data_IF_078660067046
#
_entry.id   IF_078660067046
#
_cell.length_a   1.000
_cell.length_b   1.000
_cell.length_c   1.000
_cell.angle_alpha   90.00
_cell.angle_beta   90.00
_cell.angle_gamma   90.00
#
_symmetry.space_group_name_H-M   'P 1'
#
loop_
_entity.id
_entity.type
_entity.pdbx_description
1 polymer ?
#
# COMPACT_ATOMS: atom_id res chain seq x y z
N UNK A 1 0.72 4.78 -2.79
CA UNK A 1 1.79 5.54 -2.47
C UNK A 1 1.39 5.96 -1.34
N UNK A 2 1.93 6.32 -0.63
CA UNK A 2 1.88 7.09 1.00
C UNK A 2 1.94 8.38 1.08
N UNK A 3 1.14 9.07 1.49
CA UNK A 3 1.27 10.74 1.07
C UNK A 3 2.85 11.26 1.77
N UNK A 4 3.67 10.84 2.47
CA UNK A 4 5.12 11.16 2.63
C UNK A 4 5.69 10.81 1.58
N UNK A 5 5.46 9.67 0.73
CA UNK A 5 6.87 9.80 -0.67
C UNK A 5 5.85 10.64 -1.56
N UNK A 6 4.98 11.17 -1.70
CA UNK A 6 4.33 12.43 -2.50
C UNK A 6 5.23 13.08 -2.14
N UNK A 7 5.11 13.88 -0.82
CA UNK A 7 6.15 15.49 -0.40
C UNK A 7 7.05 15.19 -0.65
N UNK A 8 7.93 14.29 -0.63
CA UNK A 8 9.50 13.89 -0.39
C UNK A 8 9.74 13.87 -2.08
N UNK A 9 8.65 13.81 -2.98
CA UNK A 9 9.29 13.61 -4.22
C UNK A 9 9.90 15.29 -4.53
N UNK A 10 9.40 16.08 -3.97
CA UNK A 10 9.26 17.32 -4.24
C UNK A 10 8.89 18.06 -5.37
N UNK A 11 7.45 17.24 -6.07
CA UNK A 11 6.87 17.51 -7.39
C UNK A 11 6.05 18.83 -7.14
N UNK A 12 6.24 19.77 -8.01
CA UNK A 12 5.69 21.09 -7.74
C UNK A 12 4.31 21.04 -7.74
N UNK A 13 3.78 19.94 -8.61
CA UNK A 13 2.33 19.72 -8.84
C UNK A 13 1.59 19.48 -7.58
N UNK A 14 2.18 18.26 -6.62
CA UNK A 14 1.74 17.77 -5.48
C UNK A 14 2.08 18.56 -4.06
N UNK A 15 3.15 19.37 -4.37
CA UNK A 15 3.29 21.00 -3.24
C UNK A 15 2.03 21.83 -3.74
N UNK A 16 1.46 22.32 -4.64
CA UNK A 16 1.25 23.32 -5.28
C UNK A 16 -0.76 22.40 -5.75
N UNK A 17 -0.90 21.51 -4.81
CA UNK A 17 -2.31 20.74 -5.02
C UNK A 17 -3.21 20.78 -6.56
N UNK A 18 -1.94 20.51 -7.66
CA UNK A 18 -2.17 20.70 -8.86
C UNK A 18 -2.49 19.54 -9.32
N UNK A 19 -2.02 18.46 -8.44
CA UNK A 19 -1.55 17.08 -9.12
C UNK A 19 -2.66 16.17 -9.74
N UNK A 20 -3.80 16.19 -9.12
CA UNK A 20 -4.91 15.47 -9.99
C UNK A 20 -5.19 16.08 -10.73
N UNK A 21 -4.91 17.36 -11.80
CA UNK A 21 -5.25 18.24 -13.14
C UNK A 21 -5.09 17.13 -13.85
N UNK A 22 -3.52 16.64 -13.46
CA UNK A 22 -2.54 15.42 -14.86
C UNK A 22 -3.21 13.85 -14.63
N UNK A 23 -3.68 13.69 -12.86
CA UNK A 23 -3.42 12.33 -12.68
C UNK A 23 -4.17 11.60 -13.23
N UNK A 24 -5.47 11.96 -13.28
CA UNK A 24 -6.86 11.23 -14.20
C UNK A 24 -6.24 10.60 -15.47
N UNK A 25 -5.54 11.47 -16.58
CA UNK A 25 -5.19 11.80 -17.72
C UNK A 25 -3.95 10.62 -17.61
N UNK A 26 -3.30 10.36 -16.37
CA UNK A 26 -1.74 9.84 -16.64
C UNK A 26 -1.69 8.66 -15.59
N UNK A 27 -2.66 8.03 -14.59
CA UNK A 27 -3.07 7.27 -14.10
C UNK A 27 -2.59 5.53 -15.03
N UNK A 28 -2.64 4.65 -13.98
CA UNK A 28 -2.30 3.10 -14.46
C UNK A 28 -3.78 2.78 -15.28
N UNK A 29 -3.58 2.34 -16.90
CA UNK A 29 -5.24 2.01 -17.32
C UNK A 29 -6.10 2.78 -16.63
N UNK A 30 -6.13 3.48 -17.08
CA UNK A 30 -7.20 4.53 -16.58
C UNK A 30 -8.94 3.97 -17.33
N UNK A 31 -9.92 4.20 -16.17
CA UNK A 31 -11.24 3.76 -16.71
C UNK A 31 -12.04 4.56 -17.36
N UNK A 32 -13.63 4.06 -17.75
CA UNK A 32 -14.21 5.57 -18.42
C UNK A 32 -14.27 6.55 -17.52
N UNK A 33 -14.36 6.78 -16.19
CA UNK A 33 -15.05 7.65 -15.07
C UNK A 33 -13.70 8.87 -15.13
N UNK A 34 -12.31 8.19 -15.45
CA UNK A 34 -11.15 8.61 -15.26
C UNK A 34 -11.57 10.12 -16.30
N UNK A 35 -11.87 10.30 -17.23
CA UNK A 35 -12.65 11.31 -18.15
C UNK A 35 -13.34 11.82 -17.62
N UNK A 36 -14.55 11.88 -16.96
CA UNK A 36 -14.94 12.43 -16.54
C UNK A 36 -14.97 13.11 -14.92
N UNK A 37 -13.71 12.85 -14.50
CA UNK A 37 -13.20 13.17 -13.18
C UNK A 37 -12.22 13.96 -13.56
N UNK A 38 -11.40 14.02 -15.02
CA UNK A 38 -10.72 15.14 -15.22
C UNK A 38 -11.38 16.16 -15.71
N UNK A 39 -12.79 16.31 -15.66
CA UNK A 39 -12.96 17.30 -16.22
C UNK A 39 -13.61 18.07 -15.24
N UNK A 40 -13.69 17.90 -14.00
CA UNK A 40 -13.90 18.61 -12.85
C UNK A 40 -12.54 19.66 -12.54
N UNK A 41 -13.55 20.77 -12.33
CA UNK A 41 -12.99 22.16 -11.65
C UNK A 41 -11.29 21.74 -11.47
N UNK A 42 -10.76 23.14 -11.80
CA UNK A 42 -9.08 23.09 -10.97
C UNK A 42 -9.06 23.07 -9.40
N UNK A 43 -10.19 23.41 -8.60
CA UNK A 43 -10.92 23.91 -7.36
C UNK A 43 -11.12 22.20 -6.48
N UNK A 44 -12.00 22.06 -7.57
CA UNK A 44 -12.09 20.02 -7.32
C UNK A 44 -10.83 19.16 -7.25
N UNK A 45 -10.10 19.19 -8.06
CA UNK A 45 -9.18 18.75 -7.87
C UNK A 45 -8.09 18.86 -7.34
N UNK A 46 -8.17 20.24 -6.36
CA UNK A 46 -6.75 21.20 -5.29
C UNK A 46 -7.83 20.38 -4.14
N UNK A 47 -8.68 20.31 -3.81
CA UNK A 47 -9.37 19.78 -2.56
C UNK A 47 -8.82 18.18 -3.17
N UNK A 48 -9.37 17.62 -3.72
CA UNK A 48 -9.48 16.07 -4.19
C UNK A 48 -7.62 15.73 -3.58
N UNK A 49 -6.83 16.55 -4.01
CA UNK A 49 -5.36 16.40 -3.82
C UNK A 49 -5.46 16.53 -2.39
N UNK A 50 -5.63 17.48 -1.45
CA UNK A 50 -5.14 18.13 -0.07
C UNK A 50 -6.15 16.60 0.35
N UNK A 51 -7.91 15.94 0.19
CA UNK A 51 -8.25 15.13 0.99
C UNK A 51 -7.57 14.20 0.94
N UNK A 52 -6.41 13.80 -0.26
CA UNK A 52 -5.59 13.03 -0.89
C UNK A 52 -4.30 12.65 0.44
N UNK A 53 -3.85 13.57 0.24
CA UNK A 53 -2.79 13.77 1.05
C UNK A 53 -3.25 13.55 2.52
N UNK A 54 -4.18 14.31 3.06
CA UNK A 54 -4.60 14.29 4.56
C UNK A 54 -4.98 12.94 4.89
N UNK A 55 -6.14 12.40 3.85
CA UNK A 55 -6.57 10.86 4.17
C UNK A 55 -5.19 9.62 4.61
N UNK A 56 -4.21 9.49 3.68
CA UNK A 56 -3.08 8.41 3.41
C UNK A 56 -1.78 9.15 4.46
N UNK A 57 -1.97 10.33 5.16
CA UNK A 57 -1.24 10.59 6.26
C UNK A 57 -1.48 10.93 7.49
N UNK A 58 -1.96 12.52 7.91
CA UNK A 58 -2.08 12.31 9.39
C UNK A 58 -3.34 11.54 10.00
N UNK A 59 -4.64 11.62 8.77
CA UNK A 59 -5.86 10.80 9.72
C UNK A 59 -5.34 8.87 9.82
N UNK A 60 -4.61 8.63 8.98
CA UNK A 60 -4.19 7.01 8.84
C UNK A 60 -3.05 6.97 10.52
N UNK A 61 -2.41 7.78 11.12
CA UNK A 61 -2.30 7.41 12.33
C UNK A 61 -3.11 7.67 13.37
N UNK A 62 -4.41 7.85 13.29
CA UNK A 62 -5.54 7.58 13.95
C UNK A 62 -6.29 6.34 14.14
N UNK A 63 -5.37 5.43 13.21
CA UNK A 63 -5.55 3.85 13.36
C UNK A 63 -5.05 3.73 14.61
N UNK A 64 -3.58 3.31 14.97
CA UNK A 64 -3.19 3.47 15.96
C UNK A 64 -3.74 4.03 17.42
N UNK A 65 -4.56 4.61 17.28
CA UNK A 65 -5.44 5.24 18.67
C UNK A 65 -6.49 3.48 18.81
N UNK A 66 -6.54 3.63 20.70
CA UNK A 66 -7.26 2.22 20.95
C UNK A 66 -8.62 2.93 20.74
N UNK A 67 -9.07 4.18 20.55
CA UNK A 67 -10.59 4.41 20.58
C UNK A 67 -10.96 4.08 19.04
N UNK A 68 -12.26 3.18 18.94
CA UNK A 68 -13.13 2.68 18.35
C UNK A 68 -13.47 4.32 17.41
N UNK A 69 -13.63 5.18 18.24
CA UNK A 69 -14.63 6.43 17.22
C UNK A 69 -13.20 7.27 16.21
N UNK A 70 -11.63 7.26 16.79
CA UNK A 70 -10.87 7.41 15.55
C UNK A 70 -10.58 6.65 14.53
N UNK A 71 -10.81 5.39 14.63
CA UNK A 71 -10.94 4.20 13.57
C UNK A 71 -11.91 3.94 12.71
N UNK A 72 -13.27 4.69 13.06
CA UNK A 72 -14.36 4.69 12.04
C UNK A 72 -14.18 5.49 11.17
N UNK A 73 -13.80 7.31 11.22
CA UNK A 73 -13.51 7.67 10.21
C UNK A 73 -12.23 7.33 9.22
N UNK A 74 -11.51 7.05 10.07
CA UNK A 74 -9.78 6.30 8.94
C UNK A 74 -10.44 5.46 8.05
N UNK A 75 -11.43 4.01 8.22
CA UNK A 75 -11.98 3.11 7.97
C UNK A 75 -12.62 3.79 6.60
N UNK A 76 -13.72 4.27 6.83
CA UNK A 76 -14.72 4.95 6.07
C UNK A 76 -14.14 5.85 5.23
N UNK A 77 -13.48 7.02 5.36
CA UNK A 77 -12.64 7.76 4.44
C UNK A 77 -11.34 6.98 3.22
N UNK A 78 -10.62 6.16 3.73
CA UNK A 78 -9.22 5.22 3.26
C UNK A 78 -10.17 4.14 2.05
N UNK A 79 -11.90 3.63 2.25
CA UNK A 79 -12.52 2.83 1.87
C UNK A 79 -12.56 3.71 0.44
N UNK A 80 -13.61 5.07 1.07
CA UNK A 80 -14.30 6.49 -0.55
C UNK A 80 -12.62 6.45 -1.09
N UNK A 81 -11.68 6.37 -0.58
CA UNK A 81 -10.12 6.75 -1.12
C UNK A 81 -9.94 5.69 -2.32
N UNK A 82 -10.01 4.85 -1.96
CA UNK A 82 -9.99 3.30 -2.59
C UNK A 82 -10.34 2.53 -3.34
N UNK A 83 -12.05 2.84 -3.47
CA UNK A 83 -13.08 2.96 -3.99
C UNK A 83 -12.98 3.80 -5.10
N UNK A 84 -13.17 5.37 -5.08
CA UNK A 84 -12.72 5.99 -6.41
C UNK A 84 -11.74 5.77 -7.20
N UNK A 85 -10.48 5.26 -6.41
CA UNK A 85 -9.83 5.22 -6.95
C UNK A 85 -9.69 4.11 -7.90
N UNK A 86 -11.01 2.87 -7.56
CA UNK A 86 -11.08 1.61 -8.29
C UNK A 86 -11.67 1.97 -9.75
N UNK A 87 -13.11 2.91 -8.98
CA UNK A 87 -13.60 3.73 -10.48
C UNK A 87 -12.80 4.47 -11.84
N UNK A 88 -12.04 5.21 -11.02
CA UNK A 88 -10.96 6.15 -11.95
C UNK A 88 -9.73 5.62 -12.50
N UNK A 89 -9.52 4.26 -11.84
CA UNK A 89 -8.18 4.06 -12.63
C UNK A 89 -7.80 2.18 -11.90
N UNK A 90 -7.19 1.26 -12.59
CA UNK A 90 -7.25 0.02 -12.71
C UNK A 90 -5.64 -0.25 -11.76
N UNK A 91 -5.23 -0.11 -10.62
CA UNK A 91 -4.01 -0.27 -10.05
C UNK A 91 -4.12 -1.98 -9.40
N UNK A 92 -4.62 -2.63 -10.59
CA UNK A 92 -4.63 -3.78 -10.33
C UNK A 92 -5.24 -4.70 -8.56
N UNK A 93 -4.27 -5.67 -7.95
CA UNK A 93 -4.75 -5.90 -6.51
C UNK A 93 -4.59 -4.45 -5.35
N UNK A 94 -3.87 -4.07 -5.86
CA UNK A 94 -3.47 -2.76 -4.53
C UNK A 94 -4.50 -2.14 -4.03
N UNK A 95 -5.83 -1.62 -4.61
CA UNK A 95 -7.47 -1.21 -3.88
C UNK A 95 -7.16 -2.21 -2.83
N UNK A 96 -7.70 -3.16 -3.26
CA UNK A 96 -8.17 -4.28 -2.72
C UNK A 96 -7.52 -4.43 -1.08
N UNK A 97 -6.10 -4.73 -1.75
CA UNK A 97 -5.19 -5.10 -0.47
C UNK A 97 -5.62 -3.99 0.42
N UNK A 98 -5.70 -2.43 -0.03
CA UNK A 98 -5.93 -1.61 1.06
C UNK A 98 -6.94 -1.27 1.88
N UNK A 99 -7.85 -1.77 1.15
CA UNK A 99 -9.43 -1.86 1.50
C UNK A 99 -9.37 -2.90 2.97
N UNK A 100 -8.86 -3.83 2.32
CA UNK A 100 -8.60 -5.48 3.41
C UNK A 100 -8.08 -4.90 4.74
N UNK A 101 -6.98 -4.29 4.40
CA UNK A 101 -5.93 -4.45 5.62
C UNK A 101 -6.78 -2.28 6.12
N UNK A 102 -7.57 -1.21 5.62
CA UNK A 102 -8.36 -0.57 6.62
C UNK A 102 -9.60 -1.41 7.16
N UNK A 103 -10.10 -2.72 6.87
CA UNK A 103 -10.95 -3.19 7.62
C UNK A 103 -10.42 -4.03 8.64
N UNK A 104 -9.24 -4.38 8.94
CA UNK A 104 -8.60 -4.41 9.94
C UNK A 104 -8.65 -3.55 11.21
N UNK A 105 -8.58 -2.42 10.99
CA UNK A 105 -8.91 -1.11 11.68
C UNK A 105 -10.22 -0.96 12.65
N UNK A 106 -10.87 -1.52 12.05
CA UNK A 106 -12.33 -1.81 12.77
C UNK A 106 -12.19 -2.52 13.91
N UNK A 107 -12.88 -1.65 15.06
CA UNK A 107 -13.05 -2.73 16.68
C UNK A 107 -14.11 -3.70 16.13
N UNK A 108 -13.54 -4.70 17.38
CA UNK A 108 -14.85 -5.71 17.47
C UNK A 108 -16.25 -5.20 18.57
N UNK A 109 -17.12 -5.72 18.22
CA UNK A 109 -18.61 -5.40 18.89
C UNK A 109 -18.39 -5.32 20.31
N UNK A 110 -17.21 -5.86 21.11
CA UNK A 110 -17.13 -6.13 22.51
C UNK A 110 -16.56 -5.59 23.41
N UNK A 111 -16.26 -4.17 22.90
CA UNK A 111 -15.26 -3.11 23.84
C UNK A 111 -16.24 -3.58 24.95
N UNK A 112 -15.48 -3.93 26.18
CA UNK A 112 -16.38 -3.58 27.25
C UNK A 112 -16.59 -2.16 27.93
N UNK A 113 -17.55 -1.03 28.37
CA UNK A 113 -17.38 -0.09 28.82
C UNK A 113 -17.71 -0.02 29.78
N UNK A 114 -16.30 -0.10 30.70
CA UNK A 114 -15.78 0.48 32.12
C UNK A 114 -16.16 1.97 32.24
N UNK A 115 -16.89 2.01 32.92
CA UNK A 115 -17.96 3.32 33.39
C UNK A 115 -16.98 4.03 34.12
N UNK A 116 -15.93 3.74 34.83
CA UNK A 116 -14.99 4.35 35.68
C UNK A 116 -13.99 5.48 35.27
N UNK A 117 -13.68 4.91 33.64
CA UNK A 117 -12.77 6.10 32.76
C UNK A 117 -13.21 6.50 31.76
N UNK A 118 -14.86 6.93 31.82
CA UNK A 118 -15.39 7.16 30.38
C UNK A 118 -14.69 8.94 30.28
N UNK A 119 -14.83 9.96 31.28
CA UNK A 119 -14.14 11.03 30.76
C UNK A 119 -13.02 10.99 30.49
N UNK A 120 -12.18 10.24 30.81
CA UNK A 120 -10.67 9.96 30.46
C UNK A 120 -11.21 9.63 29.18
N UNK A 121 -11.90 8.83 28.74
CA UNK A 121 -11.46 8.55 27.43
C UNK A 121 -12.27 9.17 26.22
N UNK A 122 -14.04 10.45 26.81
CA UNK A 122 -13.46 11.07 25.43
C UNK A 122 -12.47 12.43 26.11
N UNK A 123 -12.22 12.59 26.65
CA UNK A 123 -10.40 13.53 26.86
C UNK A 123 -9.37 13.08 25.49
N UNK A 124 -9.42 11.94 26.04
CA UNK A 124 -8.60 11.12 24.45
C UNK A 124 -9.20 11.35 22.97
N UNK A 125 -10.49 10.84 22.81
CA UNK A 125 -11.24 11.26 21.41
C UNK A 125 -11.06 12.75 20.97
N UNK A 126 -11.22 13.46 22.12
CA UNK A 126 -11.48 15.05 21.85
C UNK A 126 -9.98 15.58 21.23
N UNK A 127 -8.84 14.97 22.19
CA UNK A 127 -7.51 15.01 22.11
C UNK A 127 -6.71 14.77 20.64
N UNK A 128 -7.38 13.48 20.18
CA UNK A 128 -6.87 12.75 19.30
C UNK A 128 -8.00 13.49 17.58
N UNK A 129 -8.94 14.43 18.05
CA UNK A 129 -9.16 14.57 16.77
C UNK A 129 -9.32 16.26 16.53
N UNK A 130 -8.45 17.05 18.11
CA UNK A 130 -7.72 18.28 17.95
C UNK A 130 -6.46 18.22 17.36
N UNK A 131 -5.94 17.17 17.46
CA UNK A 131 -4.13 16.56 16.95
C UNK A 131 -4.44 16.70 15.62
N UNK A 132 -5.41 15.86 15.07
CA UNK A 132 -5.69 15.76 13.33
C UNK A 132 -6.29 17.37 13.00
N UNK A 133 -6.74 18.16 14.03
CA UNK A 133 -7.28 19.34 13.20
C UNK A 133 -6.05 20.12 12.75
N UNK A 134 -4.97 20.32 14.26
CA UNK A 134 -3.81 20.81 14.33
C UNK A 134 -3.00 20.12 13.27
N UNK A 135 -2.96 19.19 12.70
CA UNK A 135 -2.32 18.25 11.86
C UNK A 135 -2.43 19.25 10.18
N UNK A 136 -3.98 18.69 10.07
CA UNK A 136 -4.38 19.52 9.31
C UNK A 136 -4.17 20.88 8.61
N UNK A 137 -4.68 21.57 9.89
CA UNK A 137 -4.16 23.12 9.94
C UNK A 137 -2.91 23.41 9.29
N UNK A 138 -1.27 22.82 10.06
CA UNK A 138 -0.16 23.28 9.95
C UNK A 138 0.29 22.29 8.19
N UNK A 139 -0.35 21.62 7.75
CA UNK A 139 -0.04 21.15 6.12
C UNK A 139 -0.88 21.93 5.13
N UNK A 140 -1.83 22.91 5.06
CA UNK A 140 -2.56 23.33 4.08
C UNK A 140 -2.56 24.79 4.59
N UNK A 141 -1.94 25.89 3.46
CA UNK A 141 -1.71 27.07 3.51
C UNK A 141 -2.82 27.92 2.31
N UNK A 142 -3.95 28.65 2.64
CA UNK A 142 -4.74 29.26 1.53
C UNK A 142 -3.74 30.18 0.79
N UNK A 143 -3.58 30.18 -0.08
CA UNK A 143 -3.37 31.38 -0.82
C UNK A 143 -4.21 32.61 -1.61
N UNK A 144 -3.47 33.69 -1.28
CA UNK A 144 -4.57 34.71 -1.48
C UNK A 144 -3.80 35.42 -3.10
N UNK A 145 -4.91 35.88 -3.69
CA UNK A 145 -3.75 36.83 -4.94
C UNK A 145 -5.04 37.98 -5.13
N UNK A 146 -4.45 39.20 -5.15
CA UNK A 146 -5.18 40.34 -4.88
C UNK A 146 -6.39 40.52 -3.75
N UNK A 147 -6.52 39.94 -2.89
CA UNK A 147 -7.21 39.96 -1.62
C UNK A 147 -8.47 38.52 -2.12
N UNK A 148 -8.41 38.02 -2.86
CA UNK A 148 -9.24 36.89 -2.87
C UNK A 148 -8.72 35.49 -2.62
N UNK A 149 -9.21 34.34 -2.29
CA UNK A 149 -8.76 33.37 -2.09
C UNK A 149 -8.29 32.76 -3.37
N UNK A 150 -6.99 32.41 -3.99
CA UNK A 150 -6.53 32.02 -5.25
C UNK A 150 -6.96 30.35 -5.32
N UNK A 151 -6.04 30.00 -4.32
CA UNK A 151 -6.10 28.39 -3.78
C UNK A 151 -5.65 28.11 -2.71
N UNK A 152 -5.63 26.72 -2.68
CA UNK A 152 -4.53 25.74 -1.70
C UNK A 152 -3.39 25.68 -2.18
N UNK A 153 -2.24 25.58 -1.13
CA UNK A 153 -1.17 24.75 -1.25
C UNK A 153 -0.46 23.92 0.05
N UNK A 154 0.19 23.17 -0.14
CA UNK A 154 1.26 22.52 0.76
C UNK A 154 2.11 23.51 1.36
N UNK A 155 2.25 23.44 2.89
CA UNK A 155 2.64 24.91 3.35
C UNK A 155 3.50 24.41 3.79
N UNK A 156 4.13 23.14 4.35
CA UNK A 156 5.20 22.26 4.99
C UNK A 156 6.48 22.29 3.49
N UNK A 157 7.57 23.13 3.83
CA UNK A 157 8.71 22.74 3.05
C UNK A 157 9.48 21.58 2.89
N UNK A 158 9.71 21.14 1.82
CA UNK A 158 10.48 19.80 1.70
C UNK A 158 11.46 19.75 2.59
N UNK A 159 12.49 20.84 2.74
CA UNK A 159 13.48 20.71 3.86
C UNK A 159 13.13 20.47 5.22
N UNK A 160 11.62 21.26 5.56
CA UNK A 160 11.24 20.54 7.17
C UNK A 160 10.45 19.37 7.20
N UNK A 161 9.94 19.02 5.89
CA UNK A 161 9.47 17.36 6.10
C UNK A 161 10.47 16.31 6.67
N UNK A 162 11.51 16.84 5.35
CA UNK A 162 12.66 16.09 5.91
C UNK A 162 13.80 15.71 6.61
N UNK A 163 13.72 17.36 8.02
CA UNK A 163 13.99 17.64 9.10
C UNK A 163 13.26 16.54 10.12
N UNK A 164 11.61 16.29 9.54
CA UNK A 164 11.05 16.04 10.64
C UNK A 164 11.33 14.43 11.03
N UNK A 165 11.36 13.85 9.04
CA UNK A 165 11.31 12.30 9.38
C UNK A 165 12.66 12.17 9.71
N UNK A 166 13.44 12.78 9.99
CA UNK A 166 15.04 11.87 10.62
C UNK A 166 14.84 11.70 12.23
N UNK A 167 13.43 12.19 13.03
CA UNK A 167 13.66 12.37 13.94
C UNK A 167 12.52 10.84 13.83
N UNK A 168 11.19 11.23 13.70
CA UNK A 168 10.08 10.41 13.39
C UNK A 168 10.19 8.79 12.90
N UNK A 169 11.10 8.75 12.15
CA UNK A 169 11.14 7.60 11.49
C UNK A 169 12.28 6.65 12.11
N UNK A 170 13.03 7.10 12.64
CA UNK A 170 13.96 6.12 13.73
C UNK A 170 12.84 5.71 14.95
N UNK A 171 12.03 7.15 15.45
CA UNK A 171 11.30 6.80 16.56
C UNK A 171 10.30 5.83 16.08
N UNK A 172 9.40 5.85 15.52
CA UNK A 172 8.09 4.41 14.52
C UNK A 172 8.95 3.10 14.48
N UNK A 173 10.30 2.96 13.71
CA UNK A 173 10.92 2.04 13.81
C UNK A 173 11.37 1.45 15.11
N UNK A 174 12.23 1.80 15.95
CA UNK A 174 12.69 1.28 17.35
C UNK A 174 11.53 1.49 18.18
N UNK A 175 10.18 2.49 18.18
CA UNK A 175 9.45 1.86 18.86
C UNK A 175 8.24 0.45 18.41
N UNK A 176 8.13 0.37 17.22
CA UNK A 176 7.47 -0.49 16.84
C UNK A 176 8.44 -1.64 17.14
N UNK A 177 9.51 -1.94 16.80
CA UNK A 177 10.55 -3.23 17.36
C UNK A 177 10.50 -3.44 18.75
N UNK A 178 10.43 -2.51 19.44
CA UNK A 178 10.59 -2.34 21.10
C UNK A 178 9.10 -2.65 21.48
N UNK A 179 8.15 -1.74 21.09
CA UNK A 179 6.85 -2.78 21.44
C UNK A 179 6.82 -4.09 20.97
N UNK A 180 6.87 -4.19 20.02
CA UNK A 180 6.80 -6.35 19.50
C UNK A 180 7.76 -7.10 19.94
N UNK A 181 8.71 -6.60 20.35
CA UNK A 181 10.13 -7.64 21.22
C UNK A 181 9.21 -7.84 22.68
N UNK A 182 8.98 -6.68 23.47
CA UNK A 182 8.15 -6.49 24.41
C UNK A 182 7.12 -7.24 24.82
N UNK A 183 6.06 -7.28 23.65
CA UNK A 183 4.77 -8.44 23.75
C UNK A 183 5.64 -9.41 23.71
N UNK A 184 6.18 -9.56 22.63
CA UNK A 184 6.61 -11.22 22.65
C UNK A 184 7.52 -11.84 23.11
N UNK A 185 8.31 -10.95 24.24
CA UNK A 185 8.70 -11.50 25.42
C UNK A 185 7.98 -12.03 26.61
N UNK A 186 6.92 -11.28 27.14
CA UNK A 186 5.82 -11.28 27.79
C UNK A 186 4.78 -12.19 27.86
N UNK A 187 4.10 -12.25 26.51
CA UNK A 187 3.44 -13.37 25.43
C UNK A 187 4.29 -15.34 25.96
N UNK A 188 5.62 -15.15 25.45
CA UNK A 188 6.41 -16.20 25.37
C UNK A 188 6.98 -16.86 27.16
N UNK A 189 7.23 -15.87 27.66
CA UNK A 189 7.41 -16.02 29.46
C UNK A 189 6.30 -16.42 29.88
N UNK A 190 4.73 -15.80 29.36
CA UNK A 190 3.81 -16.38 30.36
C UNK A 190 3.16 -17.39 29.87
N UNK A 191 3.43 -18.11 28.22
CA UNK A 191 3.03 -19.59 27.86
C UNK A 191 3.82 -20.36 28.54
N UNK A 192 5.28 -20.12 28.91
CA UNK A 192 6.39 -20.98 29.44
C UNK A 192 6.21 -21.07 30.82
N UNK A 193 5.74 -20.28 31.38
CA UNK A 193 5.20 -20.35 32.85
C UNK A 193 4.39 -21.49 33.12
N UNK A 194 2.66 -21.52 31.94
CA UNK A 194 1.93 -22.41 32.45
C UNK A 194 2.37 -23.59 31.48
N UNK A 195 3.11 -23.28 30.55
CA UNK A 195 3.88 -24.96 30.47
C UNK A 195 4.27 -25.78 31.18
N UNK A 196 4.91 -25.10 31.81
CA UNK A 196 5.84 -25.99 33.12
C UNK A 196 4.93 -26.20 34.31
N UNK A 197 3.54 -25.59 34.46
CA UNK A 197 2.87 -25.73 35.42
C UNK A 197 1.89 -26.95 34.92
N UNK A 198 1.78 -26.94 33.64
CA UNK A 198 0.86 -28.15 33.42
C UNK A 198 1.92 -29.61 33.22
N UNK A 199 3.24 -28.99 32.32
CA UNK A 199 3.77 -30.47 32.85
C UNK A 199 4.25 -31.20 34.06
N UNK A 200 4.18 -29.99 35.41
CA UNK A 200 4.11 -31.07 36.83
C UNK A 200 2.31 -31.80 36.92
N UNK A 201 1.66 -31.53 35.90
CA UNK A 201 0.68 -32.64 35.57
C UNK A 201 0.47 -33.63 34.66
N UNK A 202 2.00 -33.73 33.68
CA UNK A 202 2.21 -34.28 33.42
C UNK A 202 0.85 -34.71 31.37
N UNK A 203 0.58 -33.18 31.61
CA UNK A 203 0.38 -32.95 30.26
C UNK A 203 1.17 -32.00 29.17
N UNK A 204 1.88 -33.08 28.25
CA UNK A 204 2.97 -32.49 27.27
C UNK A 204 2.42 -31.99 26.21
N UNK A 205 0.89 -31.89 25.71
CA UNK A 205 0.39 -30.78 24.64
C UNK A 205 0.73 -29.49 24.87
N UNK A 206 0.40 -28.84 26.36
CA UNK A 206 0.90 -27.06 26.79
C UNK A 206 2.42 -26.90 26.62
N UNK A 207 3.63 -27.88 26.66
CA UNK A 207 4.43 -27.60 26.70
C UNK A 207 4.63 -27.38 25.02
N UNK A 208 4.33 -28.51 24.18
CA UNK A 208 4.20 -28.52 22.78
C UNK A 208 4.08 -26.86 22.17
N UNK A 209 2.52 -26.26 22.44
CA UNK A 209 1.88 -25.22 22.50
C UNK A 209 2.65 -23.97 22.64
N UNK A 210 3.70 -23.99 23.60
CA UNK A 210 4.55 -23.17 24.22
C UNK A 210 5.81 -23.16 23.10
N UNK A 211 6.16 -24.59 23.04
CA UNK A 211 7.44 -24.34 21.81
C UNK A 211 7.33 -23.60 20.78
N UNK A 212 5.87 -24.20 20.01
CA UNK A 212 5.18 -23.19 19.04
C UNK A 212 4.98 -21.59 18.80
N UNK A 213 4.47 -21.36 19.84
CA UNK A 213 4.38 -20.60 19.88
C UNK A 213 5.78 -19.24 20.15
N UNK A 214 6.38 -19.73 20.76
CA UNK A 214 7.81 -19.34 20.59
C UNK A 214 8.57 -19.11 19.44
N UNK A 215 8.75 -20.12 18.25
CA UNK A 215 8.81 -20.31 16.66
C UNK A 215 7.51 -19.28 16.31
N UNK A 216 6.86 -19.15 16.33
CA UNK A 216 5.83 -18.02 16.16
C UNK A 216 6.25 -17.15 16.11
N UNK A 217 6.52 -16.66 17.89
CA UNK A 217 6.93 -15.46 17.61
C UNK A 217 8.53 -14.73 17.16
N UNK A 218 9.32 -15.73 16.83
CA UNK A 218 10.39 -15.30 16.56
C UNK A 218 10.17 -14.89 15.18
N UNK A 219 10.00 -16.06 14.54
CA UNK A 219 9.43 -15.57 12.93
C UNK A 219 8.75 -14.51 12.57
N UNK A 220 7.81 -13.65 13.41
CA UNK A 220 7.17 -12.82 13.70
C UNK A 220 7.99 -11.58 13.59
N UNK A 221 8.75 -11.76 14.57
CA UNK A 221 9.85 -10.76 14.93
C UNK A 221 10.78 -10.45 13.53
N UNK A 222 10.95 -11.48 12.77
CA UNK A 222 11.96 -11.55 11.76
C UNK A 222 11.40 -10.83 10.60
N UNK A 223 10.14 -11.02 10.38
CA UNK A 223 9.02 -10.46 9.14
C UNK A 223 8.97 -9.25 9.56
N UNK A 224 8.87 -8.41 10.49
CA UNK A 224 8.32 -7.61 11.51
C UNK A 224 10.14 -6.38 10.99
N UNK A 225 10.86 -7.35 11.29
CA UNK A 225 12.43 -6.57 11.36
C UNK A 225 12.59 -6.33 9.21
N UNK A 226 12.04 -7.55 9.07
CA UNK A 226 12.49 -7.66 7.15
C UNK A 226 11.37 -5.97 6.89
N UNK A 227 10.58 -5.87 7.19
CA UNK A 227 9.45 -4.98 7.08
C UNK A 227 9.77 -3.83 7.58
N UNK A 228 10.76 -3.05 8.37
CA UNK A 228 11.32 -2.25 8.22
C UNK A 228 11.82 -1.37 7.57
N UNK A 229 12.73 -2.35 6.75
CA UNK A 229 13.71 -1.78 6.31
C UNK A 229 13.33 -0.65 5.11
N UNK A 230 12.25 -1.00 4.21
CA UNK A 230 11.39 -0.32 3.13
C UNK A 230 11.16 1.34 3.87
N UNK A 231 10.69 1.06 5.19
CA UNK A 231 10.24 2.39 6.33
C UNK A 231 11.64 3.26 6.37
N UNK A 232 12.96 2.28 6.62
CA UNK A 232 14.09 2.96 7.13
C UNK A 232 15.10 3.64 5.84
N UNK A 233 14.41 3.20 4.71
CA UNK A 233 14.60 3.67 3.55
C UNK A 233 14.02 4.97 3.30
N UNK A 234 13.22 5.66 4.41
CA UNK A 234 12.80 6.79 3.71
C UNK A 234 13.51 8.05 4.09
N UNK A 235 14.43 7.96 4.90
CA UNK A 235 15.68 8.52 5.40
C UNK A 235 16.69 8.38 4.80
N UNK A 236 17.66 9.30 4.19
CA UNK A 236 19.05 8.95 3.88
C UNK A 236 20.36 8.24 5.12
N UNK A 237 20.64 7.63 5.42
CA UNK A 237 21.86 7.10 6.89
C UNK A 237 20.78 6.38 7.53
N UNK A 238 19.48 6.40 7.83
CA UNK A 238 18.95 5.76 9.21
C UNK A 238 19.53 4.14 8.91
N UNK A 239 18.67 3.16 7.66
CA UNK A 239 19.34 2.18 7.28
C UNK A 239 21.08 1.90 7.24
N UNK A 240 20.84 2.61 7.71
CA UNK A 240 22.40 1.91 7.94
C UNK A 240 22.74 1.58 9.49
N UNK A 241 22.10 2.61 10.10
CA UNK A 241 21.86 2.67 11.83
C UNK A 241 21.38 1.06 11.80
N UNK A 242 21.02 -0.23 10.87
CA UNK A 242 19.76 -0.99 11.54
C UNK A 242 20.95 -2.34 11.56
N UNK A 243 20.76 -3.12 12.78
CA UNK A 243 21.17 -4.06 13.39
C UNK A 243 21.73 -5.20 11.97
N UNK A 244 22.85 -5.78 11.67
CA UNK A 244 22.97 -7.10 10.73
C UNK A 244 22.14 -7.84 11.18
N UNK A 245 21.11 -8.22 12.05
CA UNK A 245 20.06 -9.25 11.99
C UNK A 245 19.00 -9.04 11.11
N UNK A 246 18.18 -7.37 11.17
CA UNK A 246 17.28 -6.87 10.86
C UNK A 246 17.61 -6.35 8.92
N UNK A 247 18.97 -6.22 8.61
CA UNK A 247 19.18 -6.29 7.34
C UNK A 247 19.09 -7.52 6.59
N UNK A 248 19.61 -8.74 7.21
CA UNK A 248 20.05 -9.84 6.65
C UNK A 248 18.52 -10.76 6.59
N UNK A 249 17.47 -10.27 7.76
CA UNK A 249 15.86 -10.90 7.16
C UNK A 249 15.22 -10.06 6.55
N UNK A 250 15.66 -8.74 6.01
CA UNK A 250 14.87 -8.19 4.78
C UNK A 250 15.33 -8.67 3.54
N UNK A 251 16.19 -9.16 3.62
CA UNK A 251 17.05 -9.91 2.34
C UNK A 251 16.07 -11.03 1.63
N UNK A 252 16.49 -12.21 3.21
CA UNK A 252 15.42 -13.45 3.32
C UNK A 252 13.99 -12.61 2.89
N UNK A 253 13.22 -11.65 3.67
CA UNK A 253 11.76 -11.64 3.20
C UNK A 253 11.57 -10.70 1.46
N UNK A 254 12.31 -10.80 1.15
CA UNK A 254 12.44 -9.92 0.14
C UNK A 254 12.38 -10.82 -1.17
N UNK A 255 13.75 -11.93 -0.63
CA UNK A 255 13.81 -13.44 -1.58
C UNK A 255 12.86 -14.13 -1.28
N UNK A 256 12.23 -14.54 -0.11
CA UNK A 256 10.57 -14.45 0.32
C UNK A 256 9.52 -13.86 -0.84
N UNK A 257 9.57 -13.07 -1.21
CA UNK A 257 8.39 -11.94 -1.39
C UNK A 257 7.40 -11.61 -0.29
N UNK A 258 7.87 -11.56 0.63
CA UNK A 258 7.21 -11.08 1.53
C UNK A 258 7.23 -9.69 1.86
N UNK A 259 8.50 -9.41 1.52
CA UNK A 259 8.58 -7.85 2.06
C UNK A 259 8.91 -7.41 0.26
N UNK A 260 8.54 -6.75 -0.86
CA UNK A 260 9.22 -5.94 -1.89
C UNK A 260 9.06 -4.41 -1.48
N UNK A 261 10.99 -4.22 -1.51
CA UNK A 261 11.00 -2.57 -2.12
C UNK A 261 10.44 -2.20 -3.34
N UNK A 262 9.08 -1.74 -3.12
CA UNK A 262 8.99 -1.28 -4.20
C UNK A 262 9.59 -0.12 -4.47
N UNK A 263 10.40 0.50 -4.89
CA UNK A 263 11.07 1.76 -4.74
C UNK A 263 10.37 2.64 -4.58
N UNK A 264 10.29 3.11 -3.33
CA UNK A 264 10.02 4.54 -3.16
C UNK A 264 10.01 5.51 -4.70
N UNK A 265 9.21 5.46 -5.04
CA UNK A 265 9.01 6.16 -6.94
C UNK A 265 8.89 7.92 -6.45
N UNK A 266 10.65 8.05 -6.09
CA UNK A 266 11.09 9.45 -5.80
C UNK A 266 10.65 10.49 -6.96
N UNK A 267 10.23 10.11 -7.98
CA UNK A 267 9.75 10.64 -9.23
C UNK A 267 8.55 9.54 -9.47
N UNK A 268 7.88 10.18 -9.56
CA UNK A 268 5.95 9.56 -10.27
C UNK A 268 6.35 9.17 -11.95
N UNK A 269 5.42 8.42 -12.16
CA UNK A 269 5.74 8.12 -13.83
C UNK A 269 5.11 9.15 -14.44
N UNK A 270 5.91 9.49 -15.19
CA UNK A 270 5.12 11.00 -16.42
C UNK A 270 5.06 12.14 -15.98
N UNK A 271 6.12 13.03 -15.00
CA UNK A 271 6.39 14.32 -15.18
C UNK A 271 8.03 14.01 -14.83
N UNK A 272 8.13 14.43 -16.46
CA UNK A 272 9.53 14.86 -16.89
C UNK A 272 9.99 16.29 -17.03
N UNK A 273 10.94 17.02 -16.80
CA UNK A 273 11.73 17.93 -17.22
C UNK A 273 12.12 18.09 -18.46
N UNK A 274 11.24 18.14 -20.00
CA UNK A 274 11.78 17.87 -21.21
C UNK A 274 12.39 18.91 -21.65
N UNK A 275 13.37 18.74 -22.16
CA UNK A 275 13.99 19.92 -22.73
C UNK A 275 13.77 19.77 -24.51
N UNK A 276 12.70 21.02 -24.82
CA UNK A 276 11.96 21.43 -25.92
C UNK A 276 13.09 22.03 -27.00
N UNK A 277 13.92 21.58 -27.86
CA UNK A 277 14.92 22.18 -28.53
C UNK A 277 14.06 23.09 -29.91
N UNK A 278 14.75 24.27 -29.40
CA UNK A 278 14.11 25.38 -30.31
C UNK A 278 13.39 26.81 -29.49
N UNK A 279 12.88 26.40 -27.81
CA UNK A 279 13.17 27.53 -27.32
C UNK A 279 13.99 27.85 -26.39
N UNK A 280 14.46 29.61 -26.39
CA UNK A 280 15.05 30.30 -25.87
C UNK A 280 15.30 30.20 -24.37
N UNK A 281 16.01 29.13 -23.74
CA UNK A 281 15.71 29.31 -22.39
C UNK A 281 14.19 28.90 -21.44
N UNK A 282 13.85 27.69 -21.48
CA UNK A 282 13.07 27.24 -20.54
C UNK A 282 12.90 25.74 -20.01
N UNK A 283 13.05 25.42 -19.22
CA UNK A 283 13.14 23.87 -18.82
C UNK A 283 11.55 23.64 -18.43
N UNK A 284 10.51 23.03 -19.50
CA UNK A 284 9.16 22.59 -19.15
C UNK A 284 9.17 21.41 -18.74
N UNK A 285 8.70 21.58 -17.06
CA UNK A 285 8.11 20.13 -16.69
C UNK A 285 6.71 19.77 -17.48
N UNK A 286 7.03 18.75 -18.70
CA UNK A 286 5.96 18.15 -19.06
C UNK A 286 5.81 16.81 -18.85
N UNK A 287 4.18 17.51 -17.99
CA UNK A 287 3.61 15.73 -17.62
C UNK A 287 2.97 15.36 -18.57
N UNK A 288 3.79 14.60 -19.27
CA UNK A 288 3.40 13.67 -20.55
C UNK A 288 3.90 12.32 -19.96
N UNK A 289 2.54 11.36 -20.39
CA UNK A 289 2.58 9.88 -20.55
C UNK A 289 3.22 9.54 -22.11
N UNK A 290 3.90 9.68 -22.99
CA UNK A 290 4.40 9.17 -23.87
C UNK A 290 4.19 7.70 -24.04
N UNK A 291 2.96 7.42 -24.95
CA UNK A 291 2.57 6.09 -25.42
C UNK A 291 2.79 5.92 -26.56
N UNK A 292 3.45 4.20 -26.44
CA UNK A 292 3.55 3.79 -28.24
C UNK A 292 2.07 3.49 -28.67
N UNK A 293 2.35 4.04 -30.12
CA UNK A 293 0.76 4.00 -30.58
C UNK A 293 1.68 3.05 -32.04
N UNK A 294 0.81 1.85 -31.47
CA UNK A 294 1.52 0.93 -33.29
C UNK A 294 0.30 0.95 -34.25
N UNK A 295 0.92 1.38 -35.14
CA UNK A 295 -0.19 2.20 -36.38
C UNK A 295 0.20 0.88 -37.76
N UNK A 296 -0.62 0.48 -38.36
CA UNK A 296 -1.15 -0.54 -39.28
C UNK A 296 -1.75 0.06 -40.80
N UNK A 297 -1.49 -0.38 -41.85
CA UNK A 297 -2.21 -0.07 -42.86
C UNK A 297 -2.37 -1.05 -43.57
N UNK A 298 -3.72 -1.01 -44.15
CA UNK A 298 -4.21 -2.25 -44.96
C UNK A 298 -4.13 -1.83 -47.00
N UNK A 299 -3.84 -0.72 -46.90
CA UNK A 299 -3.91 -0.12 -48.42
C UNK A 299 -2.74 -0.07 -48.93
N UNK A 300 -1.51 -0.47 -48.34
CA UNK A 300 -0.07 -0.68 -48.63
C UNK A 300 0.53 0.80 -48.19
N UNK A 301 0.25 1.76 -47.47
CA UNK A 301 1.03 2.67 -46.26
C UNK A 301 0.27 4.23 -47.05
N UNK A 302 -1.06 4.37 -47.59
CA UNK A 302 -1.86 5.31 -47.94
C UNK A 302 -2.69 6.16 -46.79
N UNK A 303 -2.52 5.24 -46.09
CA UNK A 303 -3.70 5.10 -44.92
C UNK A 303 -3.53 4.41 -43.31
N UNK A 304 -2.62 5.02 -42.42
CA UNK A 304 -2.31 4.21 -41.73
C UNK A 304 -3.42 4.42 -40.31
N UNK A 305 -3.61 3.31 -39.52
CA UNK A 305 -4.82 2.86 -38.62
C UNK A 305 -4.00 2.71 -37.48
N UNK A 306 -4.32 3.28 -35.98
CA UNK A 306 -4.01 3.35 -34.73
C UNK A 306 -4.46 1.87 -34.44
N UNK A 307 -3.99 0.85 -34.52
CA UNK A 307 -3.72 -0.57 -33.84
C UNK A 307 -4.09 -0.56 -32.26
N UNK A 308 -5.24 -0.71 -32.21
CA UNK A 308 -5.73 -0.30 -30.60
C UNK A 308 -5.17 -1.78 -29.59
N UNK A 309 -4.51 -1.96 -28.63
CA UNK A 309 -4.15 -3.60 -28.18
C UNK A 309 -5.74 -3.10 -26.52
N UNK A 310 -6.09 -4.84 -27.06
CA UNK A 310 -7.24 -5.05 -26.15
C UNK A 310 -7.34 -3.94 -24.68
N UNK A 311 -6.38 -3.96 -24.14
CA UNK A 311 -5.64 -3.63 -22.54
C UNK A 311 -5.43 -2.24 -22.39
N UNK A 312 -5.15 -1.63 -23.70
CA UNK A 312 -4.48 -0.04 -23.82
C UNK A 312 -5.65 0.58 -23.55
N UNK A 313 -5.48 1.92 -23.10
CA UNK A 313 -6.93 2.96 -22.75
C UNK A 313 -7.16 3.16 -24.08
N UNK A 314 -8.77 3.35 -24.26
CA UNK A 314 -8.99 3.91 -25.61
C UNK A 314 -10.43 4.68 -25.48
N UNK A 315 -11.17 4.66 -26.86
CA UNK A 315 -12.83 5.59 -26.47
C UNK A 315 -13.01 5.45 -25.07
N UNK A 316 -13.87 6.41 -24.86
CA UNK A 316 -14.37 6.52 -23.85
C UNK A 316 -16.31 5.80 -23.50
N UNK A 317 -16.39 5.10 -25.05
CA UNK A 317 -17.48 4.12 -24.94
C UNK A 317 -16.80 3.00 -24.97
N UNK A 318 -15.49 2.51 -24.36
CA UNK A 318 -15.40 1.07 -24.09
C UNK A 318 -15.79 0.76 -22.41
N UNK A 319 -15.92 -0.66 -22.20
CA UNK A 319 -15.67 -1.32 -21.21
C UNK A 319 -14.91 -1.13 -20.09
N UNK A 320 -15.40 -1.69 -18.79
CA UNK A 320 -14.57 -1.40 -17.74
C UNK A 320 -13.43 -2.18 -17.95
N UNK A 321 -12.04 -2.10 -18.01
CA UNK A 321 -10.58 -2.97 -17.99
C UNK A 321 -10.89 -3.98 -16.83
N UNK A 322 -10.89 -5.37 -16.97
CA UNK A 322 -10.97 -6.61 -15.67
C UNK A 322 -9.18 -5.52 -14.76
N UNK A 323 -8.82 -5.77 -13.64
CA UNK A 323 -8.13 -5.56 -13.10
C UNK A 323 -6.53 -6.40 -13.17
N UNK A 324 -5.72 -6.02 -13.89
CA UNK A 324 -4.58 -6.86 -14.43
C UNK A 324 -3.87 -6.00 -13.85
N UNK A 325 -2.27 -6.38 -13.63
CA UNK A 325 -0.89 -6.26 -13.55
C UNK A 325 -0.52 -6.94 -14.38
N UNK A 326 -0.30 -6.74 -15.83
CA UNK A 326 0.99 -7.11 -16.82
C UNK A 326 2.03 -7.58 -16.04
N UNK A 327 2.60 -8.72 -15.93
CA UNK A 327 4.30 -8.92 -15.46
C UNK A 327 4.95 -8.54 -16.73
N UNK A 328 5.70 -7.65 -16.03
CA UNK A 328 6.87 -7.66 -16.85
C UNK A 328 7.46 -8.76 -17.23
N UNK A 329 7.37 -9.32 -18.62
CA UNK A 329 8.08 -10.51 -18.66
C UNK A 329 9.65 -9.69 -18.78
N UNK A 330 10.68 -9.74 -18.50
CA UNK A 330 12.12 -9.54 -19.13
C UNK A 330 12.62 -10.24 -20.11
N UNK A 331 12.35 -11.33 -20.14
CA UNK A 331 12.64 -12.02 -21.35
C UNK A 331 11.69 -11.88 -23.04
N UNK A 332 10.97 -10.82 -22.46
CA UNK A 332 9.95 -10.12 -23.90
C UNK A 332 10.73 -9.68 -24.70
N UNK A 333 11.08 -10.29 -25.94
CA UNK A 333 12.27 -9.63 -26.47
C UNK A 333 11.56 -8.38 -27.06
N UNK A 334 10.12 -8.04 -27.97
CA UNK A 334 9.79 -6.54 -28.14
C UNK A 334 9.91 -5.63 -27.08
N UNK A 335 10.03 -6.27 -25.43
CA UNK A 335 10.21 -5.25 -24.53
C UNK A 335 11.73 -4.71 -23.95
N UNK A 336 12.45 -5.69 -24.61
CA UNK A 336 14.05 -5.60 -24.56
C UNK A 336 14.46 -4.91 -25.83
N UNK A 337 14.03 -4.86 -26.98
CA UNK A 337 14.05 -4.24 -28.36
C UNK A 337 13.97 -2.47 -27.45
N UNK A 338 12.74 -2.72 -27.04
CA UNK A 338 12.02 -1.03 -26.82
C UNK A 338 13.24 -0.33 -25.54
N UNK A 339 13.68 -1.13 -24.62
CA UNK A 339 14.86 -0.66 -23.56
C UNK A 339 15.93 -0.28 -24.44
N UNK A 340 16.85 -1.21 -25.45
CA UNK A 340 18.00 -0.86 -25.94
C UNK A 340 17.48 0.18 -26.68
N UNK A 341 16.70 0.82 -27.30
CA UNK A 341 16.39 2.24 -28.32
C UNK A 341 16.21 3.24 -27.50
N UNK A 342 15.97 3.31 -25.92
CA UNK A 342 16.51 4.45 -25.03
C UNK A 342 17.75 4.26 -24.60
N UNK A 343 18.74 3.40 -25.10
CA UNK A 343 20.01 3.78 -24.52
C UNK A 343 20.48 3.28 -23.13
N UNK A 344 19.32 2.71 -22.61
CA UNK A 344 19.74 1.67 -20.82
C UNK A 344 20.30 0.57 -20.98
N UNK A 345 21.40 0.39 -20.63
CA UNK A 345 22.89 -0.90 -20.74
C UNK A 345 22.11 -2.09 -20.28
N UNK A 346 22.34 -3.45 -20.88
CA UNK A 346 21.77 -4.63 -20.39
C UNK A 346 22.76 -5.25 -19.63
N UNK A 347 23.39 -4.62 -18.35
CA UNK A 347 24.07 -5.75 -17.31
C UNK A 347 23.15 -6.79 -16.92
N UNK A 348 23.70 -7.72 -17.32
CA UNK A 348 23.38 -9.14 -16.98
C UNK A 348 21.65 -9.53 -17.24
N UNK A 349 21.65 -10.06 -18.17
CA UNK A 349 20.53 -11.28 -18.70
C UNK A 349 20.98 -12.23 -19.38
N UNK A 350 21.98 -13.65 -19.16
CA UNK A 350 22.53 -14.03 -20.00
C UNK A 350 21.26 -14.72 -21.04
N UNK A 351 22.07 -15.42 -22.13
CA UNK A 351 21.22 -14.75 -23.76
C UNK A 351 21.67 -16.47 -23.84
N UNK A 352 21.11 -17.78 -22.80
CA UNK A 352 21.18 -18.78 -23.77
C UNK A 352 19.58 -19.76 -22.85
N UNK A 353 18.71 -19.71 -23.29
CA UNK A 353 17.38 -20.60 -23.29
C UNK A 353 16.77 -20.28 -24.53
N UNK A 354 16.97 -21.12 -25.06
CA UNK A 354 15.55 -21.10 -26.41
C UNK A 354 14.39 -21.42 -25.79
N UNK A 355 13.47 -20.75 -25.59
CA UNK A 355 12.04 -20.98 -24.35
C UNK A 355 11.05 -21.36 -25.71
N UNK A 356 11.24 -22.36 -26.16
CA UNK A 356 10.22 -23.22 -27.07
C UNK A 356 8.26 -23.19 -26.18
N UNK A 357 7.65 -22.92 -26.12
CA UNK A 357 6.12 -22.35 -25.48
C UNK A 357 5.80 -24.13 -25.63
N UNK A 358 6.17 -25.03 -24.95
CA UNK A 358 5.77 -26.59 -24.55
C UNK A 358 5.31 -27.30 -26.10
N UNK A 359 6.19 -28.54 -26.04
CA UNK A 359 6.06 -29.71 -27.00
C UNK A 359 5.35 -30.53 -26.58
N UNK A 360 4.82 -31.35 -26.82
CA UNK A 360 4.06 -32.63 -26.44
C UNK A 360 4.77 -33.13 -25.78
N UNK A 361 6.55 -33.38 -25.50
CA UNK A 361 7.14 -34.58 -25.31
C UNK A 361 7.99 -33.88 -23.61
N UNK A 362 7.25 -33.23 -22.95
CA UNK A 362 7.62 -32.82 -21.88
C UNK A 362 7.64 -34.15 -20.44
N UNK A 363 8.21 -34.32 -20.02
CA UNK A 363 7.58 -35.43 -19.17
C UNK A 363 7.01 -34.75 -17.43
N UNK A 364 6.90 -33.53 -17.69
CA UNK A 364 5.84 -33.37 -17.01
C UNK A 364 4.67 -32.41 -17.22
N UNK A 365 3.47 -33.34 -17.83
CA UNK A 365 2.56 -32.16 -18.66
C UNK A 365 1.32 -32.00 -17.63
N UNK A 366 1.51 -32.45 -16.61
CA UNK A 366 0.65 -31.97 -15.71
C UNK A 366 0.94 -30.93 -14.96
N UNK A 367 2.63 -30.83 -15.08
CA UNK A 367 2.85 -28.67 -13.84
C UNK A 367 2.82 -28.15 -15.08
N UNK A 368 2.65 -28.29 -16.08
CA UNK A 368 2.70 -27.45 -17.66
C UNK A 368 1.26 -27.03 -17.54
N UNK A 369 0.13 -28.03 -17.70
CA UNK A 369 -1.49 -27.69 -18.03
C UNK A 369 -1.87 -27.18 -16.55
N UNK A 370 -1.03 -27.26 -15.52
CA UNK A 370 -1.37 -26.48 -13.77
C UNK A 370 -1.11 -25.44 -14.18
N UNK A 371 0.40 -24.95 -14.54
CA UNK A 371 0.71 -23.63 -14.80
C UNK A 371 0.09 -22.92 -15.99
N UNK A 372 -0.28 -23.35 -16.80
CA UNK A 372 -1.01 -22.47 -18.17
C UNK A 372 -2.82 -22.61 -17.44
N UNK A 373 -3.09 -23.66 -16.53
CA UNK A 373 -4.27 -23.23 -16.06
C UNK A 373 -4.34 -22.27 -15.19
N UNK A 374 -3.53 -22.26 -14.26
CA UNK A 374 -3.07 -21.00 -13.24
C UNK A 374 -3.19 -19.80 -13.57
N UNK A 375 -2.30 -19.19 -15.07
CA UNK A 375 -2.02 -18.49 -15.70
C UNK A 375 -3.86 -17.83 -16.63
N UNK A 376 -4.40 -18.87 -17.24
CA UNK A 376 -6.16 -18.90 -17.42
C UNK A 376 -7.02 -18.97 -16.86
N UNK A 377 -6.97 -18.95 -15.54
CA UNK A 377 -7.94 -19.09 -14.59
C UNK A 377 -8.95 -17.41 -14.27
N UNK A 378 -9.79 -17.34 -15.35
CA UNK A 378 -10.38 -16.35 -15.27
C UNK A 378 -11.00 -15.53 -13.78
N UNK A 379 -10.35 -15.70 -12.55
CA UNK A 379 -10.99 -15.60 -11.16
C UNK A 379 -9.40 -15.39 -10.65
N UNK A 380 -9.16 -14.14 -10.73
CA UNK A 380 -7.93 -13.36 -9.37
C UNK A 380 -9.10 -12.91 -8.42
N UNK A 381 -10.34 -12.53 -9.41
CA UNK A 381 -11.25 -11.95 -8.29
C UNK A 381 -11.96 -12.86 -7.30
N UNK A 382 -12.05 -14.30 -7.75
CA UNK A 382 -12.64 -15.54 -6.94
C UNK A 382 -11.97 -16.07 -5.88
N UNK A 383 -10.75 -15.75 -6.11
CA UNK A 383 -9.00 -16.05 -5.00
C UNK A 383 -8.88 -14.75 -4.19
N UNK A 384 -9.05 -13.68 -4.78
CA UNK A 384 -9.19 -12.04 -3.53
C UNK A 384 -10.36 -12.11 -2.62
N UNK A 385 -11.60 -12.47 -3.78
CA UNK A 385 -12.60 -12.74 -3.03
C UNK A 385 -12.96 -13.39 -1.74
N UNK A 386 -12.46 -15.04 -2.64
CA UNK A 386 -11.95 -16.00 -1.12
C UNK A 386 -11.12 -16.02 0.18
N UNK A 387 -10.04 -15.25 -0.38
CA UNK A 387 -9.36 -14.76 0.90
C UNK A 387 -9.97 -13.42 1.44
N UNK A 388 -10.69 -12.41 0.73
CA UNK A 388 -10.99 -11.48 1.97
C UNK A 388 -12.37 -12.19 2.69
N UNK A 389 -13.02 -13.21 1.85
CA UNK A 389 -13.81 -13.95 2.36
C UNK A 389 -13.62 -14.76 3.73
N UNK A 390 -12.11 -15.40 3.45
CA UNK A 390 -11.39 -16.42 4.29
C UNK A 390 -11.37 -15.52 5.25
N UNK A 391 -10.34 -14.59 5.21
CA UNK A 391 -9.76 -13.38 6.27
C UNK A 391 -11.16 -12.57 7.08
N UNK A 392 -12.32 -12.24 6.61
CA UNK A 392 -13.80 -11.68 7.01
C UNK A 392 -14.46 -13.29 7.91
N UNK A 393 -14.04 -14.75 7.85
CA UNK A 393 -14.74 -15.73 8.14
C UNK A 393 -13.49 -15.73 9.48
N UNK A 394 -12.38 -15.53 9.20
CA UNK A 394 -11.59 -15.53 10.16
C UNK A 394 -11.25 -14.97 10.99
N UNK A 395 -11.79 -13.25 10.65
CA UNK A 395 -11.97 -12.16 11.69
C UNK A 395 -13.21 -12.61 12.39
N UNK A 396 -14.44 -13.29 12.00
CA UNK A 396 -15.52 -12.79 12.25
C UNK A 396 -15.17 -14.22 13.57
N UNK A 397 -14.55 -15.71 13.17
CA UNK A 397 -14.21 -16.61 14.08
C UNK A 397 -13.37 -16.43 15.08
N UNK A 398 -12.65 -15.78 14.79
CA UNK A 398 -11.71 -15.29 16.17
C UNK A 398 -12.67 -14.42 17.52
N UNK A 399 -13.33 -13.06 16.63
CA UNK A 399 -14.05 -12.35 17.09
C UNK A 399 -15.29 -13.23 18.38
N UNK A 400 -15.73 -13.98 17.23
CA UNK A 400 -16.53 -14.86 18.28
C UNK A 400 -15.99 -15.70 19.63
N UNK A 401 -15.14 -15.93 19.06
CA UNK A 401 -14.31 -17.25 19.92
C UNK A 401 -13.93 -15.77 21.18
N UNK A 402 -13.18 -15.33 21.18
CA UNK A 402 -12.55 -13.74 21.93
C UNK A 402 -13.80 -13.83 22.81
N UNK A 403 -14.88 -12.99 22.39
CA UNK A 403 -16.44 -12.84 22.84
C UNK A 403 -16.80 -14.63 23.73
N UNK A 404 -16.70 -15.81 23.30
CA UNK A 404 -17.20 -16.97 23.79
C UNK A 404 -16.61 -16.92 25.31
N UNK A 405 -15.11 -16.95 25.20
CA UNK A 405 -13.94 -16.98 26.58
C UNK A 405 -14.41 -16.51 27.64
N UNK A 406 -14.54 -14.69 27.35
CA UNK A 406 -15.33 -13.71 27.87
C UNK A 406 -16.14 -14.21 28.86
N UNK A 407 -16.87 -14.59 27.80
CA UNK A 407 -18.71 -14.95 28.93
C UNK A 407 -18.29 -16.20 29.78
N UNK A 408 -17.58 -17.41 29.12
CA UNK A 408 -17.30 -18.45 29.98
C UNK A 408 -16.62 -17.87 31.37
N UNK A 409 -15.37 -16.76 31.33
CA UNK A 409 -14.89 -16.59 32.17
C UNK A 409 -15.63 -15.83 33.25
N UNK A 410 -16.74 -14.88 32.86
CA UNK A 410 -17.45 -14.14 33.26
C UNK A 410 -18.40 -14.94 34.34
N UNK A 411 -19.26 -15.86 33.79
CA UNK A 411 -19.86 -16.89 34.49
C UNK A 411 -19.53 -17.66 35.56
N UNK A 412 -17.85 -17.92 35.13
CA UNK A 412 -17.37 -18.79 36.17
C UNK A 412 -17.21 -18.03 37.82
N UNK A 413 -16.97 -16.96 37.28
CA UNK A 413 -16.70 -15.87 38.45
C UNK A 413 -18.17 -15.50 39.37
N UNK A 414 -19.18 -15.72 38.31
CA UNK A 414 -20.50 -15.44 39.20
C UNK A 414 -21.21 -16.63 40.10
N UNK A 415 -20.37 -17.77 39.92
CA UNK A 415 -20.61 -19.02 40.50
C UNK A 415 -19.87 -18.88 41.76
N UNK A 416 -18.57 -18.66 41.49
CA UNK A 416 -17.97 -18.82 42.94
C UNK A 416 -17.77 -17.54 43.88
N UNK A 417 -18.84 -16.73 43.56
CA UNK A 417 -19.47 -15.30 44.63
C UNK A 417 -21.16 -16.37 45.01
#
# INVERSE_FOLDING_TARGET
MASASKILSGCPTWLGLTALDYHFATQEVPNPLSWYAHQLSPGVHSVLAAASLFIQGPLTLLSLSPSAWHRYPVFYLNLALHLSSLFTGNYGFSNVLAISLAYTVLPSTSEPSTDRFTAVRYAAIALGFAGLLAATYSMFELVYENGQVAGLRYALRVGQTKHALQYVVPGVVWGALGVALAAAVWQNARLFYAGCVELTKFRLGASFASGHCAVFSLVGLLVLGGLTMPLAQMHPGFSETLPGVIKTASIIASRLHVSAAYGSTEKSSGVRKVMVQGTFANEFAIVARPEVVLEGSADGGKTWHALDLHFKPGSVRRTFVKEYLPAVDLNNPSLNKFIQSFGWPPEKVASDVGVTYCTTASTHPKLCHSLVTLHSIRSIRLYLMAAIAVFMVVKHRLDRWLTRNDVAESTDKTKLD
#
